data_IF_834133910727
#
_entry.id   IF_834133910727
#
_cell.length_a   1.000
_cell.length_b   1.000
_cell.length_c   1.000
_cell.angle_alpha   90.00
_cell.angle_beta   90.00
_cell.angle_gamma   90.00
#
_symmetry.space_group_name_H-M   'P 1'
#
loop_
_entity.id
_entity.type
_entity.pdbx_description
1 polymer ?
#
# COMPACT_ATOMS: atom_id res chain seq x y z
N UNK A 1 -8.02 14.70 -2.57
CA UNK A 1 -6.90 15.53 -3.51
C UNK A 1 -5.78 14.68 -3.87
N UNK A 2 -5.80 14.06 -5.28
CA UNK A 2 -5.14 12.84 -5.86
C UNK A 2 -4.14 13.15 -6.74
N UNK A 3 -3.00 13.23 -6.63
CA UNK A 3 -2.65 13.84 -7.71
C UNK A 3 -1.01 13.52 -7.57
N UNK A 4 -0.25 12.80 -6.61
CA UNK A 4 1.11 12.96 -6.39
C UNK A 4 1.77 11.68 -6.73
N UNK A 5 1.07 10.41 -6.64
CA UNK A 5 1.35 9.50 -6.76
C UNK A 5 1.94 8.26 -8.35
N UNK A 6 1.76 9.16 -9.58
CA UNK A 6 2.30 8.73 -10.36
C UNK A 6 2.38 10.10 -11.24
N UNK A 7 3.98 10.08 -11.09
CA UNK A 7 4.63 11.17 -11.92
C UNK A 7 5.35 10.91 -12.89
N UNK A 8 4.75 11.54 -14.22
CA UNK A 8 5.75 11.50 -15.76
C UNK A 8 6.57 11.67 -15.37
N UNK A 9 8.19 10.51 -15.69
CA UNK A 9 9.44 10.99 -15.86
C UNK A 9 9.55 11.96 -16.92
N UNK A 10 9.83 13.25 -16.67
CA UNK A 10 10.10 14.27 -17.86
C UNK A 10 11.72 13.75 -18.53
N UNK A 11 12.68 12.96 -17.60
CA UNK A 11 13.88 12.50 -18.44
C UNK A 11 13.85 10.82 -18.69
N UNK A 12 13.09 10.24 -18.47
CA UNK A 12 13.62 8.87 -19.38
C UNK A 12 12.33 8.08 -19.32
N UNK A 13 11.29 8.86 -20.64
CA UNK A 13 10.43 8.79 -21.18
C UNK A 13 9.51 7.55 -20.37
N UNK A 14 9.05 7.85 -18.84
CA UNK A 14 8.51 6.49 -18.49
C UNK A 14 7.76 7.49 -17.09
N UNK A 15 7.10 6.52 -16.41
CA UNK A 15 6.40 6.78 -14.95
C UNK A 15 7.39 6.44 -13.47
N UNK A 16 7.28 7.53 -12.56
CA UNK A 16 7.73 6.86 -11.31
C UNK A 16 6.23 7.21 -10.63
N UNK A 17 6.33 5.84 -10.00
CA UNK A 17 5.18 5.53 -8.67
C UNK A 17 6.23 6.02 -7.44
N UNK A 18 5.45 6.83 -6.63
CA UNK A 18 5.87 6.98 -5.47
C UNK A 18 5.15 6.12 -4.14
N UNK A 19 5.52 6.14 -2.96
CA UNK A 19 4.48 5.58 -2.13
C UNK A 19 4.48 6.72 -0.99
N UNK A 20 3.35 7.06 -0.94
CA UNK A 20 2.51 7.80 -0.09
C UNK A 20 2.33 8.07 1.39
N UNK A 21 3.40 6.81 1.80
CA UNK A 21 4.37 6.39 3.35
C UNK A 21 5.57 6.70 3.26
N UNK A 22 6.20 5.92 2.87
CA UNK A 22 7.84 5.99 2.85
C UNK A 22 8.45 6.83 1.75
N UNK A 23 7.63 8.02 0.87
CA UNK A 23 8.06 8.40 -0.31
C UNK A 23 9.23 7.57 -1.16
N UNK A 24 9.55 6.17 -0.83
CA UNK A 24 9.91 5.31 -1.74
C UNK A 24 9.30 5.67 -3.00
N UNK A 25 10.68 5.25 -3.99
CA UNK A 25 10.02 5.41 -5.58
C UNK A 25 10.26 4.70 -6.38
N UNK A 26 9.28 4.14 -7.61
CA UNK A 26 9.13 2.90 -8.02
C UNK A 26 9.81 3.33 -10.03
N UNK A 27 10.12 3.17 -10.70
CA UNK A 27 10.36 3.90 -12.29
C UNK A 27 10.17 2.65 -12.98
N UNK A 28 8.67 3.13 -13.60
CA UNK A 28 8.23 2.09 -14.81
C UNK A 28 8.46 3.05 -16.11
N UNK A 29 9.39 2.36 -16.94
CA UNK A 29 10.23 2.74 -17.90
C UNK A 29 8.55 2.33 -19.11
N UNK A 30 7.45 2.69 -19.26
CA UNK A 30 6.24 2.10 -19.98
C UNK A 30 5.58 3.58 -20.33
N UNK A 31 5.64 3.89 -21.43
CA UNK A 31 4.58 4.37 -22.13
C UNK A 31 3.25 5.59 -21.57
N UNK A 32 2.21 4.31 -21.53
CA UNK A 32 1.01 4.46 -20.86
C UNK A 32 0.90 4.57 -19.17
N UNK A 33 -0.04 5.14 -18.86
CA UNK A 33 -0.29 5.56 -17.36
C UNK A 33 -0.81 4.38 -16.59
N UNK A 34 -1.66 3.62 -17.32
CA UNK A 34 -2.65 2.30 -17.23
C UNK A 34 -1.82 1.43 -17.22
N UNK A 35 -0.66 0.96 -18.06
CA UNK A 35 0.57 0.28 -17.98
C UNK A 35 1.39 0.52 -17.02
N UNK A 36 1.89 1.75 -16.14
CA UNK A 36 2.75 2.13 -15.15
C UNK A 36 2.28 1.51 -14.06
N UNK A 37 0.79 1.33 -14.61
CA UNK A 37 0.23 1.08 -12.93
C UNK A 37 -0.21 -0.66 -13.08
N UNK A 38 -0.38 -1.56 -13.86
CA UNK A 38 0.07 -2.75 -13.99
C UNK A 38 1.12 -3.11 -14.07
N UNK A 39 2.00 -2.95 -14.18
CA UNK A 39 3.76 -2.33 -14.05
C UNK A 39 4.00 -2.35 -12.25
N UNK A 40 3.43 -1.73 -11.96
CA UNK A 40 3.46 -1.44 -10.54
C UNK A 40 2.88 -2.45 -9.61
N UNK A 41 2.13 -2.75 -10.08
CA UNK A 41 0.71 -3.50 -9.06
C UNK A 41 1.84 -4.80 -9.50
N UNK A 42 2.29 -5.52 -10.49
CA UNK A 42 3.14 -6.79 -10.64
C UNK A 42 4.58 -6.87 -10.05
N UNK A 43 4.65 -5.76 -9.71
CA UNK A 43 6.18 -5.09 -8.45
C UNK A 43 5.54 -4.87 -6.99
N UNK A 44 3.94 -5.85 -6.66
CA UNK A 44 3.29 -5.63 -5.63
C UNK A 44 3.60 -4.35 -4.58
N UNK A 45 3.20 -3.55 -5.58
CA UNK A 45 3.19 -2.19 -5.05
C UNK A 45 1.06 -2.11 -5.28
N UNK A 46 0.52 -1.40 -4.19
CA UNK A 46 -0.30 -0.84 -4.35
C UNK A 46 -1.07 0.13 -4.83
N UNK A 47 -1.99 0.35 -6.01
CA UNK A 47 -2.30 1.27 -6.69
C UNK A 47 -3.55 2.01 -6.46
N UNK A 48 -4.32 3.33 -6.30
CA UNK A 48 -5.63 3.43 -6.25
C UNK A 48 -5.85 4.58 -5.30
N UNK A 49 -6.91 4.81 -4.86
CA UNK A 49 -7.01 5.79 -3.36
C UNK A 49 -6.07 6.38 -2.61
N UNK A 50 -4.86 5.51 -2.44
CA UNK A 50 -3.39 5.61 -1.67
C UNK A 50 -2.39 4.17 -2.70
N UNK A 51 -1.63 5.00 -2.60
CA UNK A 51 -0.17 4.32 -3.26
C UNK A 51 0.65 4.01 -2.24
N UNK A 52 0.72 2.36 -2.13
CA UNK A 52 1.95 1.61 -0.92
C UNK A 52 2.87 0.94 -1.62
N UNK A 53 4.33 1.31 -1.23
CA UNK A 53 5.40 0.43 -1.86
C UNK A 53 4.95 -1.28 -1.25
N UNK A 54 5.43 -2.15 -1.79
CA UNK A 54 5.39 -3.65 -0.92
C UNK A 54 5.64 -3.28 0.49
N UNK A 55 6.75 -2.88 1.10
CA UNK A 55 6.94 -3.14 2.24
C UNK A 55 5.69 -2.58 3.34
N UNK A 56 5.51 -0.86 2.88
CA UNK A 56 3.97 -0.41 3.76
C UNK A 56 3.12 -0.86 3.59
N UNK A 57 2.49 -1.91 2.63
CA UNK A 57 1.91 -3.06 2.48
C UNK A 57 1.74 -3.76 3.15
N UNK A 58 2.46 -4.68 3.26
CA UNK A 58 2.66 -5.64 4.09
C UNK A 58 2.36 -5.44 5.26
N UNK A 59 3.21 -4.40 6.13
CA UNK A 59 3.42 -4.03 7.24
C UNK A 59 2.02 -2.96 7.62
N UNK A 60 0.77 -2.51 7.00
CA UNK A 60 -0.25 -2.68 7.04
C UNK A 60 -1.09 -3.44 7.31
N UNK A 61 -1.30 -4.41 6.29
CA UNK A 61 -1.65 -5.97 6.46
C UNK A 61 -1.51 -6.44 7.79
N UNK A 62 0.32 -6.92 8.34
CA UNK A 62 0.22 -7.18 9.58
C UNK A 62 -0.15 -6.25 10.53
N UNK A 63 -0.13 -5.02 11.07
CA UNK A 63 -0.61 -4.29 11.68
C UNK A 63 -2.75 -4.70 12.76
N UNK A 64 -2.99 -4.61 10.96
CA UNK A 64 -4.67 -5.27 10.96
C UNK A 64 -4.62 -6.52 11.48
N UNK A 65 -3.76 -7.41 11.07
CA UNK A 65 -3.63 -8.61 11.91
C UNK A 65 -3.81 -8.73 12.63
N UNK A 66 -2.85 -8.11 13.57
CA UNK A 66 -2.38 -7.75 15.12
C UNK A 66 -3.95 -7.30 15.69
N UNK A 67 -4.21 -6.20 15.34
CA UNK A 67 -5.52 -5.70 15.81
C UNK A 67 -6.17 -6.58 16.00
N UNK A 68 -6.89 -7.27 14.89
CA UNK A 68 -7.93 -8.06 15.17
C UNK A 68 -7.81 -9.58 16.16
N UNK A 69 -6.66 -9.93 16.01
CA UNK A 69 -6.05 -10.88 17.18
C UNK A 69 -6.59 -10.46 18.63
N UNK A 70 -5.75 -9.45 19.01
CA UNK A 70 -6.11 -8.68 19.59
C UNK A 70 -7.00 -8.17 20.69
N UNK A 71 -8.06 -7.71 19.10
CA UNK A 71 -9.63 -8.03 19.42
C UNK A 71 -10.49 -8.77 19.92
N UNK A 72 -10.07 -10.04 19.49
CA UNK A 72 -10.94 -11.60 19.25
C UNK A 72 -10.49 -11.98 21.44
N UNK A 73 -8.93 -11.59 21.48
CA UNK A 73 -8.73 -11.99 22.46
C UNK A 73 -9.29 -11.30 23.50
N UNK A 74 -9.59 -10.26 23.66
CA UNK A 74 -10.56 -9.11 24.57
C UNK A 74 -12.07 -9.52 24.81
N UNK A 75 -12.28 -10.37 23.92
CA UNK A 75 -13.87 -10.65 23.60
C UNK A 75 -13.87 -11.78 24.17
N UNK A 76 -12.86 -12.82 24.37
CA UNK A 76 -12.95 -14.30 25.01
C UNK A 76 -12.56 -14.30 26.84
N UNK A 77 -11.83 -12.88 26.92
CA UNK A 77 -11.50 -12.66 28.54
C UNK A 77 -12.54 -12.22 29.24
N UNK A 78 -13.66 -11.21 28.40
CA UNK A 78 -14.98 -11.04 29.06
C UNK A 78 -16.17 -11.80 29.40
N UNK A 79 -16.24 -12.95 28.97
CA UNK A 79 -16.92 -13.97 29.41
C UNK A 79 -17.23 -14.77 30.81
N UNK A 80 -15.99 -14.71 31.76
CA UNK A 80 -16.35 -15.77 32.78
C UNK A 80 -16.01 -14.68 33.99
N UNK A 81 -16.74 -13.21 34.22
CA UNK A 81 -16.93 -12.80 35.82
C UNK A 81 -18.04 -12.73 35.46
N UNK A 82 -19.05 -13.88 35.80
CA UNK A 82 -20.67 -13.61 36.13
C UNK A 82 -20.94 -15.27 37.01
N UNK A 83 -20.71 -16.03 37.14
CA UNK A 83 -21.40 -16.84 38.48
C UNK A 83 -20.60 -16.50 39.92
#
# INVERSE_FOLDING_TARGET
MTGYTLVRSTSRRGWTVRCDLCEHTFAAAVAGRPEAVAFAETNGWIVGERTWCPMCAAAHTSRRSLNRRSTAVTRDCGAVAGL
#
